data_IF_096797340924
#
_entry.id   IF_096797340924
#
_cell.length_a   1.000
_cell.length_b   1.000
_cell.length_c   1.000
_cell.angle_alpha   90.00
_cell.angle_beta   90.00
_cell.angle_gamma   90.00
#
_symmetry.space_group_name_H-M   'P 1'
#
loop_
_entity.id
_entity.type
_entity.pdbx_description
1 polymer ?
#
# COMPACT_ATOMS: atom_id res chain seq x y z
N UNK A 1 -5.84 -20.82 1.57
CA UNK A 1 -4.57 -21.51 1.24
C UNK A 1 -3.69 -20.51 1.07
N UNK A 2 -2.88 -19.76 1.90
CA UNK A 2 -2.23 -18.41 1.61
C UNK A 2 -0.99 -19.00 0.62
N UNK A 3 -0.82 -18.29 -0.86
CA UNK A 3 0.18 -18.47 -1.39
C UNK A 3 1.48 -17.88 -1.38
N UNK A 4 1.36 -16.16 -1.36
CA UNK A 4 2.07 -15.32 -0.81
C UNK A 4 1.70 -14.80 0.09
N UNK A 5 2.60 -14.33 1.08
CA UNK A 5 2.66 -13.29 2.34
C UNK A 5 3.99 -12.22 2.34
N UNK A 6 3.92 -10.60 2.49
CA UNK A 6 4.85 -10.10 2.42
C UNK A 6 4.67 -8.85 3.44
N UNK A 7 5.59 -8.59 4.02
CA UNK A 7 5.09 -7.29 5.36
C UNK A 7 6.20 -6.19 4.77
N UNK A 8 5.59 -4.88 4.60
CA UNK A 8 5.95 -4.10 3.72
C UNK A 8 6.77 -3.09 4.98
N UNK A 9 7.99 -3.76 5.88
CA UNK A 9 8.58 -3.29 6.52
C UNK A 9 9.81 -2.30 6.12
N UNK A 10 9.75 -1.12 7.11
CA UNK A 10 11.17 -0.05 6.77
C UNK A 10 12.66 -0.59 6.97
N UNK A 11 13.27 -0.43 6.06
CA UNK A 11 14.48 -1.08 6.10
C UNK A 11 15.70 0.03 7.20
N UNK A 12 16.42 -0.75 7.49
CA UNK A 12 16.97 -0.61 8.44
C UNK A 12 17.97 1.42 8.51
N UNK A 13 18.15 1.37 7.15
CA UNK A 13 18.16 2.56 6.87
C UNK A 13 18.07 3.95 6.90
N UNK A 14 16.36 3.59 7.66
CA UNK A 14 15.43 4.36 7.82
C UNK A 14 15.37 4.99 9.25
N UNK A 15 15.62 3.40 10.03
CA UNK A 15 15.83 3.54 11.28
C UNK A 15 17.23 4.57 11.74
N UNK A 16 17.82 4.08 10.86
CA UNK A 16 19.59 5.04 10.88
C UNK A 16 18.96 6.81 10.78
N UNK A 17 18.37 6.78 9.85
CA UNK A 17 18.24 8.11 9.06
C UNK A 17 17.29 8.99 10.59
N UNK A 18 16.56 8.44 11.09
CA UNK A 18 15.31 8.74 11.53
C UNK A 18 16.24 8.73 13.13
N UNK A 19 17.20 7.98 13.40
CA UNK A 19 17.71 8.25 14.58
C UNK A 19 18.82 9.68 14.55
N UNK A 20 19.33 9.89 13.51
CA UNK A 20 20.80 10.99 12.96
C UNK A 20 19.80 12.13 13.05
N UNK A 21 18.43 12.15 12.51
CA UNK A 21 17.60 13.37 13.11
C UNK A 21 17.11 13.79 14.09
N UNK A 22 16.82 12.74 14.61
CA UNK A 22 16.75 12.85 16.26
C UNK A 22 17.65 13.28 17.29
N UNK A 23 19.54 12.99 16.81
CA UNK A 23 20.48 13.26 17.17
C UNK A 23 20.60 15.03 16.93
N UNK A 24 20.67 15.04 15.21
CA UNK A 24 21.10 16.61 15.27
C UNK A 24 20.39 17.78 16.10
N UNK A 25 18.22 17.35 16.03
CA UNK A 25 17.56 18.00 16.64
C UNK A 25 18.19 17.85 18.09
N UNK A 26 18.49 17.29 18.90
CA UNK A 26 18.76 16.65 20.49
C UNK A 26 19.97 17.97 20.54
N UNK A 27 20.85 18.46 20.07
CA UNK A 27 22.31 18.82 19.72
C UNK A 27 21.39 20.87 20.06
N UNK A 28 20.34 20.96 19.10
CA UNK A 28 19.62 22.15 19.35
C UNK A 28 18.99 22.29 20.63
N UNK A 29 18.80 21.57 21.08
CA UNK A 29 17.87 21.56 22.58
C UNK A 29 18.73 21.81 24.00
N UNK A 30 19.74 21.07 23.89
CA UNK A 30 20.82 20.99 24.73
C UNK A 30 21.42 22.63 24.75
N UNK A 31 21.35 23.11 24.27
CA UNK A 31 22.07 24.25 23.94
C UNK A 31 21.33 25.25 24.23
N UNK A 32 19.77 25.47 24.78
CA UNK A 32 19.40 26.68 24.96
C UNK A 32 18.36 26.35 25.96
N UNK A 33 18.17 25.06 26.36
CA UNK A 33 16.95 24.69 27.52
C UNK A 33 17.78 24.27 28.84
N UNK A 34 16.47 24.03 29.87
CA UNK A 34 17.23 23.37 31.07
C UNK A 34 17.01 22.17 30.75
N UNK A 35 17.55 20.92 31.13
CA UNK A 35 18.07 19.63 30.82
C UNK A 35 17.21 19.16 30.83
N UNK A 36 15.87 19.16 32.18
CA UNK A 36 15.05 18.00 31.96
C UNK A 36 14.01 17.90 31.00
N UNK A 37 14.08 19.35 30.41
CA UNK A 37 13.04 19.53 29.29
C UNK A 37 13.60 19.09 28.13
N UNK A 38 14.75 18.99 27.89
CA UNK A 38 15.55 19.09 26.85
C UNK A 38 15.32 17.22 26.58
N UNK A 39 15.82 16.81 27.63
CA UNK A 39 14.87 14.87 27.89
C UNK A 39 13.76 14.86 27.93
N UNK A 40 12.51 15.78 27.92
CA UNK A 40 11.69 15.35 27.61
C UNK A 40 11.23 15.33 26.45
N UNK A 41 11.80 16.37 25.25
CA UNK A 41 11.57 16.88 23.96
C UNK A 41 12.22 15.69 23.25
N UNK A 42 13.09 15.09 24.15
CA UNK A 42 14.09 14.06 23.00
C UNK A 42 13.19 13.07 23.12
N UNK A 43 12.37 12.49 24.03
CA UNK A 43 11.39 11.02 24.65
C UNK A 43 10.86 11.28 23.62
N UNK A 44 9.86 12.45 23.63
CA UNK A 44 8.93 12.80 23.02
C UNK A 44 9.11 11.98 21.34
N UNK A 45 10.24 12.91 20.87
CA UNK A 45 10.74 13.15 19.21
C UNK A 45 10.89 11.46 19.04
N UNK A 46 11.65 10.54 19.95
CA UNK A 46 11.90 9.17 19.78
C UNK A 46 10.96 8.45 19.42
N UNK A 47 10.04 8.38 20.77
CA UNK A 47 8.32 7.71 20.34
C UNK A 47 7.64 8.21 19.09
N UNK A 48 7.77 9.79 18.85
CA UNK A 48 6.79 9.62 17.73
C UNK A 48 7.54 9.56 16.32
N UNK A 49 9.18 9.09 16.21
CA UNK A 49 9.57 8.36 14.86
C UNK A 49 9.60 7.09 15.00
N UNK A 50 9.68 6.66 16.22
CA UNK A 50 9.57 5.00 16.30
C UNK A 50 8.03 4.48 16.20
N UNK A 51 7.10 5.13 16.72
CA UNK A 51 5.42 5.38 16.41
C UNK A 51 5.10 5.10 14.82
N UNK A 52 5.94 6.13 13.97
CA UNK A 52 5.40 6.34 12.85
C UNK A 52 6.34 5.31 12.04
N UNK A 53 7.50 4.95 11.76
CA UNK A 53 8.04 3.87 11.51
C UNK A 53 7.68 2.96 11.40
N UNK A 54 7.07 2.48 13.07
CA UNK A 54 6.07 1.13 13.29
C UNK A 54 4.89 1.55 12.38
N UNK A 55 4.36 2.07 12.53
CA UNK A 55 3.05 2.27 11.84
C UNK A 55 3.22 2.03 10.12
N UNK A 56 4.44 2.28 9.52
CA UNK A 56 4.77 1.83 7.86
C UNK A 56 4.68 0.55 7.74
N UNK A 57 5.42 -0.06 8.85
CA UNK A 57 5.74 -1.22 8.45
C UNK A 57 4.33 -2.40 9.04
N UNK A 58 3.05 -1.71 9.02
CA UNK A 58 2.02 -2.38 9.52
C UNK A 58 1.38 -3.23 8.39
N UNK A 59 1.11 -2.41 6.99
CA UNK A 59 1.06 -3.34 5.34
C UNK A 59 1.43 -4.49 5.33
N UNK A 60 0.07 -5.27 4.83
CA UNK A 60 0.97 -6.51 4.51
C UNK A 60 0.18 -7.13 3.17
N UNK A 61 0.74 -7.49 2.21
CA UNK A 61 -0.02 -7.36 0.84
C UNK A 61 -0.10 -9.34 1.14
N UNK A 62 -0.95 -10.17 0.88
CA UNK A 62 -1.51 -11.41 0.69
C UNK A 62 -2.13 -12.11 -0.15
N UNK A 63 -1.54 -12.94 -1.04
CA UNK A 63 -2.35 -13.56 -1.62
C UNK A 63 -2.85 -15.01 -1.69
N UNK A 64 -4.40 -15.34 -1.13
CA UNK A 64 -4.84 -16.43 -1.19
C UNK A 64 -6.46 -16.61 -1.19
N UNK A 65 -6.96 -17.60 -1.01
CA UNK A 65 -8.34 -17.59 -0.54
C UNK A 65 -9.06 -16.86 -1.20
N UNK A 66 -8.62 -16.87 -2.83
CA UNK A 66 -9.41 -16.05 -4.12
C UNK A 66 -9.20 -15.11 -3.61
N UNK A 67 -8.46 -14.20 -2.95
CA UNK A 67 -8.60 -13.11 -3.27
C UNK A 67 -7.08 -12.14 -2.72
N UNK A 68 -6.94 -10.68 -3.47
CA UNK A 68 -5.55 -10.30 -2.83
C UNK A 68 -5.92 -9.03 -1.75
N UNK A 69 -5.33 -9.30 -1.08
CA UNK A 69 -5.00 -8.09 0.22
C UNK A 69 -4.07 -7.11 0.14
N UNK A 70 -4.24 -5.91 0.35
CA UNK A 70 -3.06 -5.40 -0.19
C UNK A 70 -3.71 -4.21 0.91
N UNK A 71 -2.68 -3.88 2.01
CA UNK A 71 -3.06 -3.36 3.72
C UNK A 71 -4.33 -3.57 3.76
N UNK A 72 -5.50 -2.28 3.54
CA UNK A 72 -6.96 -2.71 4.22
C UNK A 72 -8.03 -3.11 2.80
N UNK A 73 -6.60 -2.75 1.62
CA UNK A 73 -7.75 -2.89 0.62
C UNK A 73 -7.91 -4.93 0.30
N UNK A 74 -9.15 -4.95 -0.60
CA UNK A 74 -8.95 -6.20 -1.28
C UNK A 74 -9.98 -6.55 -2.42
N UNK A 75 -9.10 -7.25 -2.97
CA UNK A 75 -9.09 -7.52 -4.44
C UNK A 75 -9.43 -9.11 -4.88
N UNK A 76 -10.97 -9.63 -5.32
CA UNK A 76 -11.12 -10.89 -5.93
C UNK A 76 -9.74 -11.53 -6.92
N UNK A 77 -9.81 -12.16 -6.95
CA UNK A 77 -8.86 -12.51 -8.01
C UNK A 77 -9.67 -12.85 -9.60
N UNK A 78 -10.98 -12.65 -8.97
CA UNK A 78 -11.65 -13.31 -10.35
C UNK A 78 -11.54 -11.64 -11.08
N UNK A 79 -11.91 -10.77 -10.66
CA UNK A 79 -11.44 -9.08 -11.29
C UNK A 79 -10.04 -8.86 -11.56
N UNK A 80 -8.73 -9.93 -11.26
CA UNK A 80 -7.84 -9.16 -11.52
C UNK A 80 -7.72 -9.87 -13.53
N UNK A 81 -7.48 -8.66 -13.78
CA UNK A 81 -6.81 -8.48 -15.27
C UNK A 81 -5.89 -8.89 -15.26
N UNK A 82 -5.02 -7.80 -16.25
CA UNK A 82 -3.27 -8.13 -16.50
C UNK A 82 -2.72 -7.90 -15.48
N UNK A 83 -1.88 -8.30 -14.90
CA UNK A 83 -0.47 -7.96 -14.08
C UNK A 83 1.17 -8.19 -14.62
N UNK A 84 1.60 -6.92 -14.52
CA UNK A 84 2.83 -6.92 -15.06
C UNK A 84 3.93 -6.60 -13.97
N UNK A 85 5.25 -6.81 -13.40
CA UNK A 85 5.99 -6.39 -12.60
C UNK A 85 6.19 -5.20 -13.35
N UNK A 86 6.47 -4.31 -12.35
CA UNK A 86 7.19 -2.75 -12.81
C UNK A 86 8.87 -2.75 -12.35
N UNK A 87 9.16 -1.92 -13.35
CA UNK A 87 10.82 -1.37 -12.93
C UNK A 87 10.59 -0.21 -11.50
N UNK A 88 11.78 0.41 -11.45
CA UNK A 88 11.64 1.56 -10.49
C UNK A 88 11.07 2.71 -11.39
N UNK A 89 11.68 2.93 -12.73
CA UNK A 89 11.20 3.99 -13.98
C UNK A 89 9.54 3.98 -14.07
N UNK A 90 9.46 2.87 -14.30
CA UNK A 90 8.12 2.97 -14.79
C UNK A 90 7.00 3.06 -13.58
N UNK A 91 7.05 2.17 -12.01
CA UNK A 91 6.78 2.82 -11.13
C UNK A 91 6.78 3.96 -10.62
N UNK A 92 7.89 4.87 -10.83
CA UNK A 92 7.80 6.76 -10.55
C UNK A 92 7.28 7.11 -11.71
N UNK A 93 6.93 6.37 -13.07
CA UNK A 93 6.35 7.35 -13.70
C UNK A 93 4.56 7.13 -13.39
N UNK A 94 4.33 6.05 -12.95
CA UNK A 94 2.90 6.10 -12.83
C UNK A 94 2.77 6.52 -11.42
N UNK A 95 3.37 6.33 -9.98
CA UNK A 95 3.32 7.07 -8.79
C UNK A 95 3.27 8.87 -9.45
N UNK A 96 3.43 9.43 -10.39
CA UNK A 96 3.99 10.79 -10.53
C UNK A 96 2.83 11.21 -11.51
N UNK A 97 4.08 11.51 -12.63
CA UNK A 97 2.84 12.51 -13.71
C UNK A 97 1.89 11.47 -14.99
N UNK A 98 2.16 10.07 -14.74
CA UNK A 98 0.97 9.56 -15.47
C UNK A 98 -0.03 8.83 -14.23
N UNK A 99 0.29 9.13 -12.64
CA UNK A 99 -1.03 8.96 -12.28
C UNK A 99 -2.09 9.46 -12.29
N UNK A 100 -3.32 7.74 -12.24
CA UNK A 100 -4.78 7.93 -12.25
C UNK A 100 -4.93 8.69 -10.64
N UNK A 101 -5.89 9.45 -10.54
CA UNK A 101 -6.42 9.96 -9.36
C UNK A 101 -7.32 8.85 -8.67
N UNK A 102 -7.86 8.15 -9.52
CA UNK A 102 -8.76 6.71 -9.80
C UNK A 102 -8.46 5.66 -9.56
N UNK A 103 -6.81 5.47 -9.63
CA UNK A 103 -6.10 4.72 -9.15
C UNK A 103 -5.76 3.51 -7.65
N UNK A 104 -5.60 2.53 -7.42
CA UNK A 104 -5.59 2.20 -5.80
C UNK A 104 -4.04 2.44 -5.83
N UNK A 105 -3.26 2.69 -5.03
CA UNK A 105 -1.75 3.44 -4.88
C UNK A 105 -1.52 2.80 -3.50
N UNK A 106 -1.11 1.06 -3.01
CA UNK A 106 -0.35 0.92 -1.84
C UNK A 106 1.43 1.19 -2.20
N UNK A 107 1.49 2.58 -2.00
CA UNK A 107 3.36 2.80 -2.50
C UNK A 107 3.55 3.19 -0.49
N UNK A 108 5.33 2.99 -0.28
CA UNK A 108 6.08 3.49 0.87
C UNK A 108 7.26 4.19 0.19
N UNK A 109 7.54 4.98 1.00
CA UNK A 109 8.80 5.71 0.35
C UNK A 109 10.13 4.82 -0.24
N UNK A 110 10.26 4.47 0.46
CA UNK A 110 11.13 2.90 0.32
C UNK A 110 11.24 1.98 -0.59
N UNK A 111 10.01 1.68 -1.49
CA UNK A 111 9.68 0.71 -1.64
C UNK A 111 9.63 1.78 -3.83
N UNK A 112 10.61 0.98 -4.04
CA UNK A 112 10.64 1.75 -5.68
C UNK A 112 10.35 0.86 -6.70
N UNK A 113 9.99 -0.32 -6.57
CA UNK A 113 9.37 -1.20 -7.39
C UNK A 113 7.88 -1.60 -7.24
N UNK A 114 6.97 -1.98 -8.17
CA UNK A 114 5.37 -2.59 -7.91
C UNK A 114 5.03 -3.28 -9.06
N UNK A 115 3.76 -3.84 -8.51
CA UNK A 115 3.31 -4.52 -9.36
C UNK A 115 2.24 -3.78 -9.70
N UNK A 116 1.79 -3.78 -11.23
CA UNK A 116 0.39 -3.01 -11.70
C UNK A 116 -0.57 -4.22 -11.84
N UNK A 117 -1.65 -3.91 -11.65
CA UNK A 117 -2.55 -4.73 -11.53
C UNK A 117 -3.90 -4.32 -11.96
N UNK A 118 -4.40 -4.58 -13.26
CA UNK A 118 -5.51 -4.09 -14.06
C UNK A 118 -6.78 -4.58 -13.36
N UNK A 119 -7.77 -3.91 -13.26
CA UNK A 119 -8.91 -4.47 -12.34
C UNK A 119 -9.92 -4.54 -13.76
N UNK A 120 -10.11 -5.63 -13.81
CA UNK A 120 -11.36 -6.13 -14.96
C UNK A 120 -12.64 -5.69 -14.18
N UNK A 121 -13.37 -4.68 -15.10
CA UNK A 121 -14.27 -3.93 -14.78
C UNK A 121 -15.37 -5.51 -14.80
N UNK A 122 -15.70 -5.74 -13.67
CA UNK A 122 -17.39 -6.20 -13.41
C UNK A 122 -18.37 -5.50 -14.73
N UNK A 123 -19.71 -5.81 -15.40
CA UNK A 123 -19.98 -5.36 -16.42
C UNK A 123 -20.39 -3.83 -15.71
N UNK A 124 -20.93 -3.01 -16.90
CA UNK A 124 -21.79 -1.59 -17.09
C UNK A 124 -22.48 -1.15 -15.37
N UNK A 125 -22.84 -1.73 -14.70
CA UNK A 125 -23.53 -1.57 -13.37
C UNK A 125 -23.01 -0.68 -12.45
N UNK A 126 -21.61 -0.89 -12.62
CA UNK A 126 -20.92 0.26 -11.84
C UNK A 126 -21.01 1.42 -12.29
N UNK A 127 -20.94 1.81 -13.44
CA UNK A 127 -21.10 3.51 -13.56
C UNK A 127 -22.63 4.36 -12.75
N UNK A 128 -23.48 3.39 -12.74
CA UNK A 128 -24.77 3.54 -11.91
C UNK A 128 -24.37 4.04 -10.33
N UNK A 129 -23.72 2.87 -10.11
CA UNK A 129 -23.30 3.48 -8.49
C UNK A 129 -22.40 4.58 -7.85
N UNK A 130 -21.46 4.94 -9.11
CA UNK A 130 -20.67 6.36 -8.96
C UNK A 130 -21.50 7.50 -9.21
N UNK A 131 -22.63 7.52 -9.37
CA UNK A 131 -23.62 8.74 -9.43
C UNK A 131 -24.37 8.64 -8.08
N UNK A 132 -24.50 7.79 -7.39
CA UNK A 132 -25.14 7.96 -6.41
C UNK A 132 -24.58 8.37 -4.76
N UNK A 133 -23.71 8.28 -5.11
CA UNK A 133 -22.38 8.65 -4.23
C UNK A 133 -21.91 10.29 -3.94
N UNK A 134 -22.51 11.17 -5.15
CA UNK A 134 -22.19 12.18 -5.83
C UNK A 134 -22.88 13.58 -4.45
N UNK A 135 -23.71 12.74 -3.45
CA UNK A 135 -24.64 13.78 -3.07
C UNK A 135 -24.31 13.77 -1.55
N UNK A 136 -23.52 13.78 -0.82
CA UNK A 136 -23.11 14.56 0.36
C UNK A 136 -21.93 14.69 1.35
N UNK A 137 -21.95 15.89 0.86
CA UNK A 137 -20.72 16.91 0.97
C UNK A 137 -20.61 16.69 2.49
N UNK A 138 -19.61 15.88 3.41
CA UNK A 138 -19.31 15.85 4.68
C UNK A 138 -17.91 15.07 4.41
N UNK A 139 -16.57 16.41 4.49
CA UNK A 139 -15.18 15.44 4.31
C UNK A 139 -14.64 15.64 5.78
N UNK A 140 -14.88 14.37 6.34
CA UNK A 140 -14.25 13.71 7.48
C UNK A 140 -12.93 12.84 6.61
N UNK A 141 -12.15 12.75 7.46
CA UNK A 141 -10.77 11.80 7.09
C UNK A 141 -11.04 10.35 7.26
N UNK A 142 -12.09 10.12 6.45
CA UNK A 142 -11.93 8.25 6.53
C UNK A 142 -11.27 8.09 5.28
N UNK A 143 -10.14 8.19 5.00
CA UNK A 143 -9.96 7.65 3.75
C UNK A 143 -9.63 6.13 3.65
N UNK A 144 -11.37 5.78 3.96
CA UNK A 144 -12.11 4.68 4.38
C UNK A 144 -12.95 3.68 2.83
N UNK A 145 -12.25 3.35 2.67
CA UNK A 145 -13.13 2.33 2.64
C UNK A 145 -13.80 2.49 0.68
N UNK A 146 -13.27 3.12 -0.13
CA UNK A 146 -13.72 3.21 -1.49
C UNK A 146 -13.72 1.72 -1.84
N UNK A 147 -14.69 1.02 -2.69
CA UNK A 147 -14.80 -0.32 -2.81
C UNK A 147 -13.88 -0.62 -3.78
N UNK A 148 -12.81 -0.88 -4.04
CA UNK A 148 -11.45 -1.19 -4.48
C UNK A 148 -11.87 -1.87 -5.95
N UNK A 149 -13.12 -2.32 -6.07
CA UNK A 149 -13.39 -2.61 -7.38
C UNK A 149 -13.96 -1.72 -8.78
N UNK A 150 -13.91 0.10 -8.28
CA UNK A 150 -13.75 1.31 -8.89
C UNK A 150 -12.76 1.60 -9.10
N UNK A 151 -11.47 1.61 -8.95
CA UNK A 151 -10.16 1.71 -9.29
C UNK A 151 -9.87 0.75 -10.95
N UNK A 152 -9.35 1.80 -11.80
CA UNK A 152 -9.30 1.13 -12.89
C UNK A 152 -8.04 0.34 -12.97
N UNK A 153 -7.04 0.45 -12.16
CA UNK A 153 -6.08 -0.06 -11.83
C UNK A 153 -5.18 -0.09 -10.03
N UNK A 154 -4.90 -1.41 -9.83
CA UNK A 154 -3.85 -0.90 -8.58
C UNK A 154 -2.86 -1.53 -8.72
N UNK A 155 -1.37 -0.08 -7.98
CA UNK A 155 -0.23 -0.25 -8.18
C UNK A 155 0.35 -0.61 -6.74
N UNK A 156 0.62 -1.82 -6.43
CA UNK A 156 1.03 -2.55 -5.65
C UNK A 156 2.50 -2.73 -5.16
N UNK A 157 3.20 -1.36 -4.38
CA UNK A 157 4.69 -1.45 -4.00
C UNK A 157 5.39 -2.29 -3.42
N UNK A 158 6.38 -3.33 -3.95
CA UNK A 158 6.76 -4.35 -3.18
C UNK A 158 8.41 -4.62 -3.71
N UNK A 159 8.90 -5.47 -2.83
CA UNK A 159 10.25 -5.55 -2.77
C UNK A 159 10.72 -6.70 -3.94
N UNK A 160 9.73 -7.87 -3.92
CA UNK A 160 9.83 -8.86 -4.94
C UNK A 160 8.32 -8.96 -6.29
N UNK A 161 8.84 -7.83 -7.24
CA UNK A 161 7.89 -7.45 -7.86
C UNK A 161 7.03 -8.80 -9.24
N UNK A 162 8.56 -9.70 -9.34
CA UNK A 162 7.82 -10.76 -9.83
C UNK A 162 7.46 -11.88 -9.13
N UNK A 163 7.78 -12.19 -8.12
CA UNK A 163 7.35 -13.22 -7.62
C UNK A 163 6.07 -12.65 -6.57
N UNK A 164 5.54 -11.77 -6.69
CA UNK A 164 4.32 -11.10 -6.32
C UNK A 164 3.38 -11.71 -7.66
N UNK A 165 4.09 -11.22 -8.75
CA UNK A 165 3.40 -11.08 -10.05
C UNK A 165 2.89 -12.80 -10.09
N UNK A 166 4.28 -13.15 -10.13
CA UNK A 166 3.95 -14.92 -10.33
C UNK A 166 2.66 -15.62 -9.13
N UNK A 167 2.85 -15.12 -8.12
CA UNK A 167 1.71 -15.69 -7.30
C UNK A 167 0.46 -15.52 -7.82
N UNK A 168 0.32 -14.06 -7.69
CA UNK A 168 -0.99 -13.78 -8.31
C UNK A 168 -1.74 -14.60 -9.14
N UNK A 169 -0.71 -14.49 -10.33
CA UNK A 169 -0.94 -15.48 -11.77
C UNK A 169 -1.43 -17.20 -11.40
N UNK A 170 -0.60 -17.61 -10.45
CA UNK A 170 -0.41 -18.65 -10.35
C UNK A 170 -2.31 -18.75 -9.37
N UNK A 171 -2.51 -18.20 -8.49
CA UNK A 171 -3.75 -18.16 -7.43
C UNK A 171 -4.78 -18.18 -8.47
N UNK A 172 -4.75 -17.15 -9.39
CA UNK A 172 -5.81 -17.12 -10.19
C UNK A 172 -6.03 -18.20 -11.74
N UNK A 173 -4.91 -18.95 -11.75
CA UNK A 173 -5.01 -20.14 -12.76
C UNK A 173 -5.87 -20.64 -11.29
N UNK A 174 -5.15 -21.40 -10.26
CA UNK A 174 -5.55 -22.37 -9.73
C UNK A 174 -7.04 -21.82 -9.27
N UNK A 175 -7.79 -20.72 -9.29
CA UNK A 175 -8.83 -20.56 -8.88
C UNK A 175 -10.07 -20.30 -9.88
N UNK A 176 -9.68 -20.61 -10.96
CA UNK A 176 -10.21 -21.12 -12.54
C UNK A 176 -10.17 -22.62 -12.71
N UNK A 177 -9.58 -23.15 -12.17
CA UNK A 177 -9.28 -24.67 -12.39
C UNK A 177 -10.11 -25.56 -11.48
N UNK A 178 -10.31 -24.49 -9.97
CA UNK A 178 -11.20 -25.43 -8.94
C UNK A 178 -12.70 -24.68 -9.16
N UNK A 179 -12.59 -24.06 -10.19
CA UNK A 179 -14.25 -23.37 -10.17
C UNK A 179 -15.02 -24.77 -10.80
N UNK A 180 -17.07 -24.64 -9.69
CA UNK A 180 -17.31 -26.31 -9.83
C UNK A 180 -17.41 -26.20 -11.58
N UNK A 181 -17.13 -27.88 -11.85
CA UNK A 181 -17.92 -28.02 -13.02
C UNK A 181 -19.39 -27.81 -13.38
N UNK A 182 -19.81 -27.04 -13.74
CA UNK A 182 -21.29 -27.45 -13.85
C UNK A 182 -22.19 -29.06 -14.65
N UNK A 183 -21.62 -29.71 -13.83
CA UNK A 183 -22.53 -31.03 -14.52
C UNK A 183 -24.44 -31.02 -14.84
#
# INVERSE_FOLDING_TARGET
MRVYHERLSPPLSWWLLGLVLILLLATEAIAGWAWPIAVAVYVVLVGLVAAMLWSWGRPTVVVGDGELRAGPARLPLAAVGEVSALDEAQTRSLRGPRADPAAFVLGRPYLRRAVYIEVAQPGADSRQARRRLRVHGFRLHAEAIRPVADSPYWLVCTRHPAELAAAILGARAAARAGGPSMG
#
